data_IF_660030416417
#
_entry.id   IF_660030416417
#
_cell.length_a   1.000
_cell.length_b   1.000
_cell.length_c   1.000
_cell.angle_alpha   90.00
_cell.angle_beta   90.00
_cell.angle_gamma   90.00
#
_symmetry.space_group_name_H-M   'P 1'
#
loop_
_entity.id
_entity.type
_entity.pdbx_description
1 polymer ?
#
# COMPACT_ATOMS: atom_id res chain seq x y z
N UNK A 1 -33.75 -10.72 -6.70
CA UNK A 1 -33.21 -10.70 -5.31
C UNK A 1 -31.54 -10.68 -5.59
N UNK A 2 -30.80 -9.38 -4.74
CA UNK A 2 -29.93 -9.27 -4.82
C UNK A 2 -29.24 -10.06 -3.47
N UNK A 3 -28.11 -10.87 -4.04
CA UNK A 3 -27.73 -11.87 -2.96
C UNK A 3 -26.78 -10.76 -2.45
N UNK A 4 -27.05 -10.47 -1.01
CA UNK A 4 -25.57 -9.15 -0.39
C UNK A 4 -24.95 -10.58 -0.06
N UNK A 5 -23.41 -10.44 -0.66
CA UNK A 5 -22.65 -11.26 -0.08
C UNK A 5 -21.63 -10.38 0.90
N UNK A 6 -21.47 -10.72 2.13
CA UNK A 6 -20.35 -10.01 3.27
C UNK A 6 -18.99 -10.81 2.64
N UNK A 7 -18.29 -10.05 2.06
CA UNK A 7 -16.86 -10.98 1.50
C UNK A 7 -15.53 -10.68 3.02
N UNK A 8 -15.40 -11.13 3.86
CA UNK A 8 -14.30 -10.81 4.76
C UNK A 8 -12.88 -11.07 3.91
N UNK A 9 -12.19 -10.26 3.91
CA UNK A 9 -10.90 -10.18 3.09
C UNK A 9 -10.09 -10.87 3.52
N UNK A 10 -9.21 -11.81 2.59
CA UNK A 10 -7.97 -12.34 3.14
C UNK A 10 -6.91 -11.60 3.50
N UNK A 11 -6.11 -11.76 4.02
CA UNK A 11 -4.59 -11.44 4.26
C UNK A 11 -4.00 -11.75 3.35
N UNK A 12 -3.60 -11.09 2.45
CA UNK A 12 -2.64 -11.23 1.29
C UNK A 12 -1.49 -10.75 1.22
N UNK A 13 0.15 -12.03 1.28
CA UNK A 13 1.60 -11.03 1.44
C UNK A 13 1.68 -10.89 -0.36
N UNK A 14 1.19 -9.78 -0.65
CA UNK A 14 1.66 -9.22 -1.63
C UNK A 14 2.79 -8.20 -1.23
N UNK A 15 3.57 -7.79 -2.02
CA UNK A 15 4.75 -7.16 -1.57
C UNK A 15 4.06 -5.59 -2.23
N UNK A 16 3.80 -4.55 -1.46
CA UNK A 16 3.06 -3.94 -1.48
C UNK A 16 4.68 -2.72 -2.50
N UNK A 17 3.70 -1.55 -3.44
CA UNK A 17 4.63 -0.89 -3.99
C UNK A 17 5.89 -0.06 -3.32
N UNK A 18 5.30 0.30 -2.22
CA UNK A 18 6.53 0.59 -0.80
C UNK A 18 7.50 -0.11 -0.53
N UNK A 19 6.90 -1.63 -0.36
CA UNK A 19 8.27 -2.53 -0.79
C UNK A 19 9.36 -2.66 -0.81
N UNK A 20 8.62 -2.26 -2.60
CA UNK A 20 9.79 -1.68 -4.04
C UNK A 20 10.37 -0.96 -3.46
N UNK A 21 9.57 0.40 -3.66
CA UNK A 21 10.71 1.27 -3.56
C UNK A 21 11.96 1.23 -1.95
N UNK A 22 10.80 1.31 -0.97
CA UNK A 22 11.95 1.00 -0.21
C UNK A 22 13.67 0.23 -0.16
N UNK A 23 13.54 -1.21 -1.15
CA UNK A 23 14.43 -1.96 -1.60
C UNK A 23 15.03 -1.25 -2.05
N UNK A 24 14.36 -0.05 -3.40
CA UNK A 24 15.46 0.44 -4.26
C UNK A 24 15.87 1.65 -3.71
N UNK A 25 15.66 1.88 -2.57
CA UNK A 25 16.46 2.96 -1.82
C UNK A 25 17.40 2.09 -0.90
N UNK A 26 16.95 0.98 -0.26
CA UNK A 26 18.13 0.45 -0.04
C UNK A 26 19.29 -0.10 -0.58
N UNK A 27 19.35 -0.31 -2.34
CA UNK A 27 20.65 -0.47 -2.94
C UNK A 27 20.60 0.77 -3.61
N UNK A 28 20.33 1.28 -3.38
CA UNK A 28 20.80 2.98 -4.10
C UNK A 28 21.47 3.48 -3.23
N UNK A 29 21.23 3.58 -1.70
CA UNK A 29 22.07 3.88 -0.56
C UNK A 29 23.61 2.83 -0.35
N UNK A 30 23.36 1.82 -0.66
CA UNK A 30 24.66 0.93 -0.37
C UNK A 30 25.11 1.33 -2.04
N UNK A 31 24.91 1.24 -2.45
CA UNK A 31 25.70 1.56 -4.00
C UNK A 31 26.70 2.75 -3.46
N UNK A 32 25.48 3.89 -3.11
CA UNK A 32 26.23 4.93 -2.59
C UNK A 32 27.57 4.74 -1.37
N UNK A 33 27.45 4.28 -0.76
CA UNK A 33 28.34 4.24 0.12
C UNK A 33 29.44 3.45 -0.14
N UNK A 34 29.63 2.63 -1.23
CA UNK A 34 30.59 1.84 -1.66
C UNK A 34 31.63 2.76 -2.29
N UNK A 35 30.91 3.49 -3.52
CA UNK A 35 31.42 4.49 -3.81
C UNK A 35 32.32 5.69 -3.41
N UNK A 36 31.38 6.29 -2.53
CA UNK A 36 31.83 7.17 -1.40
C UNK A 36 33.53 6.92 -0.63
N UNK A 37 33.35 5.52 -0.38
CA UNK A 37 34.39 4.92 -0.01
C UNK A 37 35.89 4.50 -0.54
N UNK A 38 35.35 4.15 -1.70
CA UNK A 38 36.64 4.66 -3.34
C UNK A 38 36.96 5.47 -3.24
N UNK A 39 36.01 6.90 -3.54
CA UNK A 39 36.71 7.98 -3.64
C UNK A 39 37.05 8.77 -2.52
N UNK A 40 36.70 9.03 -1.54
CA UNK A 40 37.69 9.34 -0.26
C UNK A 40 39.09 8.57 0.14
N UNK A 41 39.88 9.15 0.41
CA UNK A 41 41.52 8.75 0.88
C UNK A 41 41.64 8.90 2.34
N UNK A 42 40.86 9.66 2.75
CA UNK A 42 41.40 10.70 4.04
C UNK A 42 40.25 9.36 5.28
N UNK A 43 41.09 8.93 5.93
CA UNK A 43 40.36 7.61 7.11
C UNK A 43 39.37 8.49 7.96
N UNK A 44 39.58 9.45 8.66
CA UNK A 44 38.94 10.02 9.44
C UNK A 44 37.62 10.34 9.24
N UNK A 45 37.62 11.46 7.72
CA UNK A 45 36.50 11.74 6.86
C UNK A 45 35.92 10.49 6.69
N UNK A 46 36.44 9.34 6.40
CA UNK A 46 35.20 8.33 5.39
C UNK A 46 34.37 7.36 7.05
N UNK A 47 35.00 7.69 8.06
CA UNK A 47 34.70 7.15 9.62
C UNK A 47 33.34 7.97 9.38
N UNK A 48 33.67 8.78 9.50
CA UNK A 48 32.61 10.07 10.06
C UNK A 48 31.29 10.05 9.10
N UNK A 49 31.39 10.00 7.99
CA UNK A 49 30.42 9.58 7.03
C UNK A 49 30.13 8.60 6.74
N UNK A 50 30.64 6.95 6.98
CA UNK A 50 29.95 6.06 7.58
C UNK A 50 29.06 5.95 8.34
N UNK A 51 29.43 7.00 9.92
CA UNK A 51 28.16 6.70 10.79
C UNK A 51 27.15 7.85 10.19
N UNK A 52 27.27 8.77 9.79
CA UNK A 52 26.19 9.31 9.78
C UNK A 52 25.36 8.80 8.32
N UNK A 53 25.76 8.37 7.19
CA UNK A 53 24.89 7.62 6.33
C UNK A 53 24.75 6.49 7.37
N UNK A 54 25.26 5.54 8.04
CA UNK A 54 24.19 4.19 9.19
C UNK A 54 23.11 4.93 9.74
N UNK A 55 23.38 5.91 10.42
CA UNK A 55 22.45 7.11 11.56
C UNK A 55 21.40 7.31 10.66
N UNK A 56 21.38 7.99 9.07
CA UNK A 56 20.50 7.85 8.25
C UNK A 56 19.69 7.06 7.85
N UNK A 57 20.28 5.42 7.59
CA UNK A 57 19.56 4.31 7.50
C UNK A 57 18.64 4.03 8.31
N UNK A 58 19.13 4.14 9.84
CA UNK A 58 18.47 3.72 10.62
C UNK A 58 17.57 4.47 10.87
N UNK A 59 17.01 5.80 10.84
CA UNK A 59 16.62 6.81 10.66
C UNK A 59 15.08 6.50 10.21
N UNK A 60 15.42 6.16 8.86
CA UNK A 60 14.91 5.74 7.63
C UNK A 60 13.81 4.34 7.59
N UNK A 61 15.25 3.86 8.09
CA UNK A 61 14.11 2.31 8.61
C UNK A 61 12.88 2.17 10.08
N UNK A 62 13.21 3.35 10.83
CA UNK A 62 12.30 3.65 11.96
C UNK A 62 11.16 4.25 11.36
N UNK A 63 11.53 5.13 10.47
CA UNK A 63 10.36 5.90 9.93
C UNK A 63 9.62 4.70 9.21
N UNK A 64 10.05 4.38 8.33
CA UNK A 64 9.58 3.24 7.54
C UNK A 64 8.97 2.16 8.29
N UNK A 65 8.94 1.99 9.30
CA UNK A 65 8.51 0.73 10.15
C UNK A 65 7.05 1.48 10.94
N UNK A 66 7.14 2.45 11.20
CA UNK A 66 6.07 3.69 11.67
C UNK A 66 4.64 3.48 11.05
N UNK A 67 4.98 3.87 9.36
CA UNK A 67 4.49 4.00 8.50
C UNK A 67 3.86 2.69 7.89
N UNK A 68 4.44 1.62 8.32
CA UNK A 68 3.76 0.92 7.96
C UNK A 68 3.08 -0.18 8.85
N UNK A 69 2.90 0.11 10.33
CA UNK A 69 1.75 -0.18 11.36
C UNK A 69 0.58 0.26 11.66
N UNK A 70 0.51 1.06 10.55
CA UNK A 70 -1.15 2.00 10.43
C UNK A 70 -1.94 1.31 8.84
N UNK A 71 -1.05 0.79 8.22
CA UNK A 71 -1.55 0.16 6.91
C UNK A 71 -1.86 -1.12 7.04
N UNK A 72 -3.79 -1.00 6.54
CA UNK A 72 -4.18 -2.04 7.18
C UNK A 72 -5.04 -2.70 5.16
N UNK A 73 -4.81 -3.57 4.82
CA UNK A 73 -5.17 -4.59 3.50
C UNK A 73 -6.44 -5.51 3.75
N UNK A 74 -7.79 -4.97 3.05
CA UNK A 74 -8.38 -6.07 2.59
C UNK A 74 -8.67 -6.27 1.39
N UNK A 75 -8.62 -7.26 0.99
CA UNK A 75 -8.73 -8.08 -0.25
C UNK A 75 -10.28 -8.33 -0.27
N UNK A 76 -10.72 -8.26 -1.54
CA UNK A 76 -12.38 -8.67 -2.20
C UNK A 76 -12.34 -8.91 -3.63
N UNK A 77 -13.45 -9.55 -3.96
CA UNK A 77 -13.13 -10.20 -5.58
C UNK A 77 -14.37 -9.78 -6.22
N UNK A 78 -14.44 -10.07 -7.22
CA UNK A 78 -15.97 -9.90 -7.68
C UNK A 78 -16.88 -10.93 -7.46
N UNK A 79 -18.46 -11.01 -8.16
CA UNK A 79 -18.88 -12.06 -7.82
C UNK A 79 -18.73 -13.42 -8.55
N UNK A 80 -18.03 -13.18 -9.72
CA UNK A 80 -17.31 -14.28 -10.92
C UNK A 80 -16.03 -15.29 -9.81
N UNK A 81 -15.45 -14.01 -9.15
CA UNK A 81 -14.02 -14.45 -8.40
C UNK A 81 -12.96 -14.29 -9.45
N UNK A 82 -13.15 -13.58 -10.59
CA UNK A 82 -12.37 -13.53 -11.73
C UNK A 82 -11.44 -12.48 -11.51
N UNK A 83 -11.99 -11.19 -11.06
CA UNK A 83 -11.65 -10.16 -10.68
C UNK A 83 -11.19 -10.17 -9.40
N UNK A 84 -9.95 -9.36 -8.91
CA UNK A 84 -9.65 -9.68 -7.70
C UNK A 84 -9.00 -8.32 -7.33
N UNK A 85 -9.40 -7.33 -6.25
CA UNK A 85 -9.43 -6.51 -5.79
C UNK A 85 -8.36 -5.80 -4.22
N UNK A 86 -7.93 -4.70 -3.64
CA UNK A 86 -7.49 -4.72 -2.62
C UNK A 86 -7.73 -3.20 -1.89
N UNK A 87 -8.59 -3.13 -0.74
CA UNK A 87 -8.55 -1.93 -0.39
C UNK A 87 -7.22 -1.90 0.71
N UNK A 88 -6.32 -0.69 0.47
CA UNK A 88 -5.38 0.04 1.54
C UNK A 88 -5.48 0.90 1.89
N UNK A 89 -5.86 0.57 3.52
CA UNK A 89 -6.30 1.75 4.43
C UNK A 89 -5.07 2.44 5.34
N UNK A 90 -5.31 4.00 5.08
CA UNK A 90 -3.94 4.18 6.18
C UNK A 90 -4.43 5.02 6.68
N UNK A 91 -4.03 5.86 7.64
CA UNK A 91 -4.23 7.40 8.49
C UNK A 91 -5.06 8.88 7.75
N UNK A 92 -4.84 8.73 6.65
CA UNK A 92 -4.76 9.61 5.45
C UNK A 92 -6.35 9.22 4.60
N UNK A 93 -6.71 7.93 4.52
CA UNK A 93 -7.93 7.63 3.64
C UNK A 93 -7.58 5.62 2.91
N UNK A 94 -8.58 5.46 1.98
CA UNK A 94 -8.80 4.38 2.16
C UNK A 94 -8.49 4.25 0.55
N UNK A 95 -7.90 3.74 0.14
CA UNK A 95 -7.47 3.23 -1.48
C UNK A 95 -7.23 1.90 -2.20
N UNK A 96 -8.00 1.96 -3.62
CA UNK A 96 -8.34 1.11 -3.85
C UNK A 96 -7.63 0.25 -5.11
N UNK A 97 -7.36 -0.72 -5.09
CA UNK A 97 -6.30 -1.42 -6.22
C UNK A 97 -6.95 -2.64 -6.49
N UNK A 98 -6.94 -2.38 -8.08
CA UNK A 98 -7.27 -3.80 -8.84
C UNK A 98 -5.58 -5.08 -9.01
N UNK A 99 -5.94 -6.41 -8.38
CA UNK A 99 -4.64 -6.91 -8.49
C UNK A 99 -4.82 -7.36 -9.99
N UNK A 100 -3.91 -7.62 -11.09
CA UNK A 100 -3.22 -8.41 -12.24
C UNK A 100 -2.39 -9.11 -12.06
N UNK A 101 -2.38 -10.07 -12.82
CA UNK A 101 -1.47 -11.12 -12.77
C UNK A 101 -0.78 -11.68 -11.49
N UNK A 102 -1.54 -11.50 -9.91
CA UNK A 102 -1.05 -12.17 -8.97
C UNK A 102 -0.47 -11.02 -8.06
N UNK A 103 0.52 -10.09 -8.92
CA UNK A 103 1.36 -9.07 -7.93
C UNK A 103 1.15 -7.85 -8.44
N UNK A 104 0.62 -7.48 -9.81
CA UNK A 104 0.40 -6.01 -9.91
C UNK A 104 -0.44 -5.29 -9.42
N UNK A 105 -0.38 -4.04 -9.02
CA UNK A 105 -1.75 -2.83 -8.46
C UNK A 105 -1.89 -2.07 -9.22
N UNK A 106 -2.64 -1.79 -9.52
CA UNK A 106 -3.61 -0.77 -10.67
C UNK A 106 -4.48 0.13 -9.98
N UNK A 107 -4.11 1.23 -9.84
CA UNK A 107 -4.71 2.13 -8.46
C UNK A 107 -6.29 2.47 -9.72
N UNK A 108 -7.48 1.99 -8.74
CA UNK A 108 -8.87 2.70 -8.82
C UNK A 108 -9.51 3.61 -8.76
N UNK A 109 -9.08 3.98 -7.54
CA UNK A 109 -9.29 5.18 -6.75
C UNK A 109 -9.32 5.20 -5.42
N UNK A 110 -9.97 6.02 -4.90
CA UNK A 110 -9.81 6.65 -3.34
C UNK A 110 -10.64 7.04 -3.01
N UNK A 111 -11.77 6.50 -1.86
CA UNK A 111 -12.67 6.47 -1.15
C UNK A 111 -11.95 7.31 -0.08
N UNK A 112 -12.85 8.71 -0.43
CA UNK A 112 -12.64 9.96 0.55
C UNK A 112 -13.24 9.86 1.67
N UNK A 113 -12.41 8.70 2.95
CA UNK A 113 -13.33 9.15 4.40
C UNK A 113 -12.35 9.86 5.27
N UNK A 114 -13.32 10.32 6.28
CA UNK A 114 -12.28 11.19 7.30
C UNK A 114 -11.36 10.85 7.66
N UNK A 115 -10.37 11.69 8.01
CA UNK A 115 -9.34 11.16 9.03
C UNK A 115 -9.53 10.19 10.28
N UNK A 116 -8.77 9.00 10.78
CA UNK A 116 -8.83 7.94 11.29
C UNK A 116 -10.01 7.05 11.18
N UNK A 117 -10.78 7.10 9.91
CA UNK A 117 -11.84 6.29 9.55
C UNK A 117 -11.31 4.90 8.76
N UNK A 118 -11.33 3.84 9.11
CA UNK A 118 -11.30 2.74 8.34
C UNK A 118 -12.31 1.85 8.09
N UNK A 119 -13.05 2.03 7.05
CA UNK A 119 -14.30 1.09 6.90
C UNK A 119 -13.88 0.06 6.13
N UNK A 120 -12.99 -0.50 5.90
CA UNK A 120 -12.46 -1.85 5.23
C UNK A 120 -11.84 -2.74 6.43
N UNK A 121 -11.47 -2.14 7.07
CA UNK A 121 -10.69 -2.84 8.88
C UNK A 121 -12.12 -3.47 9.34
N UNK A 122 -12.99 -2.19 9.54
CA UNK A 122 -14.15 -2.47 10.68
C UNK A 122 -15.22 -3.30 9.77
N UNK A 123 -15.35 -3.75 8.46
CA UNK A 123 -16.49 -4.11 8.02
C UNK A 123 -17.86 -2.87 7.62
N UNK A 124 -17.39 -1.59 7.48
CA UNK A 124 -18.16 -0.40 8.00
C UNK A 124 -18.29 -0.28 6.04
N UNK A 125 -18.58 -1.02 5.61
CA UNK A 125 -18.61 -0.94 3.91
C UNK A 125 -19.38 -2.24 3.01
N UNK A 126 -19.84 -0.93 1.95
CA UNK A 126 -20.65 -2.49 1.46
C UNK A 126 -20.46 -2.10 -0.31
N UNK A 127 -20.30 -3.26 -1.27
CA UNK A 127 -19.86 -3.34 -2.15
C UNK A 127 -21.07 -4.04 -3.32
N UNK A 128 -21.16 -3.17 -4.04
CA UNK A 128 -22.25 -3.50 -5.42
C UNK A 128 -21.54 -3.32 -6.42
N UNK A 129 -22.11 -4.52 -7.06
CA UNK A 129 -21.41 -5.12 -8.34
C UNK A 129 -22.17 -5.01 -9.59
N UNK A 130 -22.02 -3.80 -10.27
CA UNK A 130 -23.02 -3.71 -11.81
C UNK A 130 -22.80 -4.14 -12.85
N UNK A 131 -23.81 -4.25 -13.75
CA UNK A 131 -23.64 -4.52 -14.88
C UNK A 131 -22.27 -3.86 -15.86
N UNK A 132 -21.87 -4.68 -17.07
CA UNK A 132 -20.78 -4.55 -17.20
C UNK A 132 -19.25 -3.64 -16.37
N UNK A 133 -18.51 -4.05 -16.04
CA UNK A 133 -16.87 -3.97 -15.79
C UNK A 133 -17.08 -2.66 -14.37
N UNK A 134 -18.48 -2.54 -13.42
CA UNK A 134 -18.79 -1.73 -12.97
C UNK A 134 -18.59 -2.24 -11.19
N UNK A 135 -17.97 -1.52 -10.78
CA UNK A 135 -18.09 -1.70 -9.11
C UNK A 135 -18.49 -0.36 -8.40
N UNK A 136 -18.92 -0.39 -7.67
CA UNK A 136 -19.36 0.31 -6.58
C UNK A 136 -19.38 0.13 -5.00
N UNK A 137 -18.26 1.17 -4.23
CA UNK A 137 -18.13 1.09 -2.96
C UNK A 137 -18.93 2.10 -1.77
N UNK A 138 -19.49 1.76 -0.99
CA UNK A 138 -20.09 2.69 0.17
C UNK A 138 -19.16 2.64 0.91
N UNK A 139 -19.31 3.59 2.03
CA UNK A 139 -19.15 3.46 3.42
C UNK A 139 -20.27 3.75 4.41
N UNK A 140 -20.31 3.33 5.34
CA UNK A 140 -21.13 3.61 6.47
C UNK A 140 -21.84 5.17 6.66
N UNK A 141 -20.92 5.81 6.12
CA UNK A 141 -20.83 7.69 6.00
C UNK A 141 -21.93 7.82 4.88
N UNK A 142 -22.07 7.00 4.04
CA UNK A 142 -22.55 7.33 2.63
C UNK A 142 -21.66 7.82 1.70
N UNK A 143 -20.65 8.25 1.78
CA UNK A 143 -19.07 8.68 0.65
C UNK A 143 -18.98 7.25 -0.29
N UNK A 144 -19.31 7.68 -1.95
CA UNK A 144 -19.39 6.50 -2.84
C UNK A 144 -18.05 6.78 -3.47
N UNK A 145 -17.65 5.44 -4.04
CA UNK A 145 -16.52 5.63 -5.49
C UNK A 145 -17.35 4.72 -6.26
N UNK A 146 -17.17 5.30 -7.72
CA UNK A 146 -17.77 4.65 -8.57
C UNK A 146 -15.89 3.82 -9.14
N UNK A 147 -15.81 2.67 -9.36
CA UNK A 147 -14.44 1.96 -10.02
C UNK A 147 -14.85 1.05 -11.35
N UNK A 148 -14.84 1.64 -12.65
CA UNK A 148 -14.44 0.67 -13.67
C UNK A 148 -13.13 -0.27 -14.33
N UNK A 149 -13.53 -1.30 -13.68
CA UNK A 149 -12.16 -2.52 -13.99
C UNK A 149 -12.40 -3.24 -15.76
N UNK A 150 -11.21 -3.73 -16.07
CA UNK A 150 -10.73 -4.20 -16.95
C UNK A 150 -11.20 -5.75 -17.37
#
# INVERSE_FOLDING_TARGET
MANNYIQIGVKSKILSYFEINNLLVCILVITGIICLGIVIKSTPVKVVLNILIILGLILYLISSFFERADTTYTAFYSESGKERFLAMERHRGSEIYQVTGGIFLHYKGKLNVGDNWFPFKNGEYSIYWGESNKMIIFDSAGNKLEIYYD
#
